data_IF_899115157565
#
_entry.id   IF_899115157565
#
_cell.length_a   1.000
_cell.length_b   1.000
_cell.length_c   1.000
_cell.angle_alpha   90.00
_cell.angle_beta   90.00
_cell.angle_gamma   90.00
#
_symmetry.space_group_name_H-M   'P 1'
#
loop_
_entity.id
_entity.type
_entity.pdbx_description
1 polymer ?
#
# COMPACT_ATOMS: atom_id res chain seq x y z
N UNK A 1 28.11 -39.70 0.96
CA UNK A 1 27.20 -38.55 1.11
C UNK A 1 27.80 -37.18 1.11
N UNK A 2 27.59 -36.69 -0.42
CA UNK A 2 27.72 -34.88 -0.67
C UNK A 2 26.40 -34.19 0.03
N UNK A 3 26.33 -33.63 1.31
CA UNK A 3 25.29 -32.80 1.09
C UNK A 3 25.37 -31.85 0.17
N UNK A 4 24.35 -31.48 -0.72
CA UNK A 4 24.06 -30.09 -1.64
C UNK A 4 23.56 -29.10 -0.85
N UNK A 5 24.72 -28.55 -0.68
CA UNK A 5 24.21 -27.11 0.00
C UNK A 5 23.55 -26.69 -1.27
N UNK A 6 22.79 -26.26 -1.48
CA UNK A 6 21.57 -25.32 -2.17
C UNK A 6 21.64 -24.17 -1.40
N UNK A 7 22.50 -23.44 -2.28
CA UNK A 7 22.42 -21.91 -1.78
C UNK A 7 21.27 -21.27 -1.88
N UNK A 8 20.53 -21.64 -0.02
CA UNK A 8 19.06 -20.52 -0.55
C UNK A 8 19.30 -19.02 -0.85
N UNK A 9 18.94 -18.97 -1.91
CA UNK A 9 19.06 -17.76 -3.09
C UNK A 9 17.87 -16.59 -2.57
N UNK A 10 19.07 -15.37 -1.28
CA UNK A 10 17.88 -14.74 -0.96
C UNK A 10 17.82 -13.77 -2.39
N UNK A 11 16.49 -13.23 -2.43
CA UNK A 11 15.99 -12.22 -3.28
C UNK A 11 15.61 -10.81 -3.20
N UNK A 12 15.78 -10.01 -4.30
CA UNK A 12 15.59 -8.82 -3.84
C UNK A 12 13.86 -8.77 -4.60
N UNK A 13 13.10 -8.23 -3.48
CA UNK A 13 11.60 -8.31 -4.22
C UNK A 13 10.90 -7.36 -4.01
N UNK A 14 10.05 -6.31 -4.28
CA UNK A 14 9.59 -5.06 -4.33
C UNK A 14 7.99 -5.33 -4.92
N UNK A 15 6.93 -4.50 -4.30
CA UNK A 15 5.32 -4.27 -4.16
C UNK A 15 5.58 -2.96 -4.05
N UNK A 16 5.09 -2.57 -5.17
CA UNK A 16 4.76 -0.67 -5.54
C UNK A 16 3.17 -0.94 -6.04
N UNK A 17 2.39 -0.14 -5.03
CA UNK A 17 1.32 0.46 -5.17
C UNK A 17 1.22 2.03 -5.65
N UNK A 18 0.89 1.98 -6.62
CA UNK A 18 0.59 3.36 -7.31
C UNK A 18 -0.97 3.87 -7.54
N UNK A 19 -1.78 5.24 -6.35
CA UNK A 19 -2.92 5.42 -6.64
C UNK A 19 -2.76 6.71 -6.94
N UNK A 20 -3.15 7.59 -8.33
CA UNK A 20 -3.18 8.65 -8.45
C UNK A 20 -4.85 9.16 -9.64
N UNK A 21 -4.95 8.29 -10.00
CA UNK A 21 -6.71 8.40 -10.90
C UNK A 21 -7.46 7.79 -9.98
N UNK A 22 -8.33 8.95 -9.12
CA UNK A 22 -9.50 8.54 -8.05
C UNK A 22 -10.01 9.33 -8.86
N UNK A 23 -11.23 8.52 -8.50
CA UNK A 23 -12.66 8.64 -8.65
C UNK A 23 -13.58 10.30 -8.37
N UNK A 24 -12.68 10.78 -7.31
CA UNK A 24 -13.06 11.68 -6.87
C UNK A 24 -12.23 13.12 -7.70
N UNK A 25 -12.84 13.48 -8.13
CA UNK A 25 -11.65 14.79 -9.04
C UNK A 25 -10.65 15.57 -8.47
N UNK A 26 -11.21 15.93 -6.95
CA UNK A 26 -10.20 16.75 -5.97
C UNK A 26 -9.15 16.17 -5.84
N UNK A 27 -9.22 14.56 -5.78
CA UNK A 27 -8.35 13.76 -5.05
C UNK A 27 -7.07 13.41 -6.43
N UNK A 28 -7.18 13.89 -7.43
CA UNK A 28 -6.30 13.57 -8.91
C UNK A 28 -4.75 13.92 -7.85
N UNK A 29 -4.02 12.70 -7.77
CA UNK A 29 -2.36 12.89 -7.90
C UNK A 29 -2.12 12.64 -9.37
N UNK A 30 -1.81 14.03 -9.50
CA UNK A 30 -0.57 13.89 -10.85
C UNK A 30 0.56 13.36 -11.20
N UNK A 31 0.96 12.53 -11.88
CA UNK A 31 2.48 12.27 -12.04
C UNK A 31 2.34 10.86 -10.95
N UNK A 32 1.30 10.48 -9.90
CA UNK A 32 1.62 9.38 -9.28
C UNK A 32 1.80 7.54 -10.77
N UNK A 33 1.30 7.85 -12.21
CA UNK A 33 2.03 6.81 -12.69
C UNK A 33 3.51 6.73 -13.08
N UNK A 34 4.34 8.31 -13.24
CA UNK A 34 5.20 8.49 -13.70
C UNK A 34 6.10 8.24 -12.40
N UNK A 35 5.43 8.00 -11.60
CA UNK A 35 6.43 7.84 -10.27
C UNK A 35 6.93 6.78 -10.05
N UNK A 36 5.39 5.74 -9.68
CA UNK A 36 6.01 4.58 -10.14
C UNK A 36 6.23 4.09 -11.32
N UNK A 37 6.66 4.39 -12.33
CA UNK A 37 7.15 3.97 -13.34
C UNK A 37 8.86 4.20 -13.56
N UNK A 38 9.49 5.06 -12.78
CA UNK A 38 11.02 5.23 -12.41
C UNK A 38 11.29 4.76 -11.33
N UNK A 39 10.66 4.45 -10.19
CA UNK A 39 10.93 3.98 -9.23
C UNK A 39 11.04 2.49 -9.19
N UNK A 40 9.97 1.74 -10.32
CA UNK A 40 10.08 0.51 -10.49
C UNK A 40 11.33 0.08 -11.57
N UNK A 41 11.73 1.35 -12.08
CA UNK A 41 12.94 1.14 -13.10
C UNK A 41 13.90 1.12 -12.28
N UNK A 42 13.91 2.01 -11.44
CA UNK A 42 15.41 2.20 -10.34
C UNK A 42 15.58 1.10 -9.64
N UNK A 43 14.72 0.31 -8.84
CA UNK A 43 14.84 -0.89 -8.43
C UNK A 43 15.35 -1.77 -9.19
N UNK A 44 14.58 -2.11 -10.30
CA UNK A 44 15.47 -3.22 -11.28
C UNK A 44 16.47 -2.83 -11.54
N UNK A 45 16.74 -1.91 -11.94
CA UNK A 45 18.54 -1.37 -11.47
C UNK A 45 19.30 -2.12 -10.99
N UNK A 46 18.97 -1.55 -9.50
CA UNK A 46 19.88 -2.62 -8.44
C UNK A 46 19.39 -4.03 -8.19
N UNK A 47 18.27 -4.44 -8.78
CA UNK A 47 17.78 -5.72 -8.85
C UNK A 47 16.78 -6.53 -7.87
N UNK A 48 16.22 -5.25 -7.97
CA UNK A 48 14.76 -6.12 -7.59
C UNK A 48 13.90 -6.79 -8.35
N UNK A 49 13.21 -7.45 -8.27
CA UNK A 49 12.11 -8.16 -8.99
C UNK A 49 11.19 -7.33 -8.58
N UNK A 50 10.21 -6.63 -9.33
CA UNK A 50 9.52 -5.92 -8.44
C UNK A 50 7.93 -5.95 -9.36
N UNK A 51 6.64 -6.18 -8.92
CA UNK A 51 5.36 -6.07 -8.94
C UNK A 51 4.88 -5.12 -8.61
N UNK A 52 4.41 -3.97 -10.03
CA UNK A 52 3.57 -2.69 -10.03
C UNK A 52 2.66 -2.42 -9.93
N UNK A 53 1.35 -1.93 -9.20
CA UNK A 53 0.30 -2.06 -9.23
C UNK A 53 -0.35 -0.85 -9.34
N UNK A 54 -1.05 -0.26 -10.05
CA UNK A 54 -2.19 1.23 -10.46
C UNK A 54 -2.77 1.18 -10.35
N UNK A 55 -3.70 2.45 -9.75
CA UNK A 55 -5.23 2.94 -9.61
C UNK A 55 -5.88 1.76 -9.35
N UNK A 56 -5.71 1.36 -8.32
CA UNK A 56 -6.94 -0.02 -7.72
C UNK A 56 -7.62 0.44 -6.60
N UNK A 57 -8.51 -0.34 -6.38
CA UNK A 57 -9.65 -0.81 -5.46
C UNK A 57 -9.35 -1.49 -4.43
N UNK A 58 -10.09 -1.16 -3.33
CA UNK A 58 -10.06 -2.22 -1.74
C UNK A 58 -9.96 -3.13 -2.17
N UNK A 59 -10.27 -4.40 -3.30
CA UNK A 59 -10.24 -5.61 -3.27
C UNK A 59 -8.68 -6.18 -3.68
N UNK A 60 -8.66 -5.16 -4.91
CA UNK A 60 -7.45 -5.51 -5.88
C UNK A 60 -5.77 -5.44 -5.02
N UNK A 61 -5.89 -4.30 -4.33
CA UNK A 61 -4.75 -3.70 -3.61
C UNK A 61 -4.61 -4.74 -2.70
N UNK A 62 -5.52 -5.28 -2.06
CA UNK A 62 -5.77 -6.37 -0.96
C UNK A 62 -5.21 -7.75 -1.46
N UNK A 63 -5.44 -7.94 -2.30
CA UNK A 63 -4.96 -8.99 -3.62
C UNK A 63 -3.43 -9.24 -3.72
N UNK A 64 -3.07 -7.81 -4.55
CA UNK A 64 -2.02 -7.82 -4.89
C UNK A 64 -1.38 -8.38 -3.66
N UNK A 65 -1.48 -7.52 -1.88
CA UNK A 65 -0.64 -7.37 -1.02
C UNK A 65 -0.22 -9.31 -0.78
N UNK A 66 -1.90 -9.62 -0.48
CA UNK A 66 -1.98 -10.87 0.09
C UNK A 66 -0.80 -11.83 -1.41
N UNK A 67 -1.18 -12.06 -2.53
CA UNK A 67 -0.17 -12.46 -3.41
C UNK A 67 0.95 -12.19 -3.71
N UNK A 68 2.06 -11.02 -3.01
CA UNK A 68 3.23 -10.45 -3.24
C UNK A 68 4.01 -10.82 -1.62
N UNK A 69 2.68 -11.25 -0.47
CA UNK A 69 3.70 -12.07 0.59
C UNK A 69 3.80 -13.36 0.56
N UNK A 70 3.37 -14.25 -0.58
CA UNK A 70 3.32 -15.72 -0.49
C UNK A 70 4.04 -15.42 -1.61
N UNK A 71 4.82 -14.61 -2.20
CA UNK A 71 6.53 -14.91 -2.84
C UNK A 71 7.27 -14.70 -1.61
N UNK A 72 7.02 -14.00 -0.69
CA UNK A 72 8.08 -13.98 0.29
C UNK A 72 8.61 -15.23 0.69
N UNK A 73 9.56 -15.47 0.77
CA UNK A 73 10.52 -16.28 1.57
C UNK A 73 11.29 -15.51 2.52
N UNK A 74 11.84 -16.03 4.04
CA UNK A 74 12.77 -16.02 5.09
C UNK A 74 13.96 -15.56 4.49
N UNK A 75 14.48 -14.55 4.55
CA UNK A 75 15.95 -14.23 3.93
C UNK A 75 15.96 -13.27 2.96
N UNK A 76 14.38 -13.08 1.63
CA UNK A 76 14.47 -12.21 1.30
C UNK A 76 14.45 -10.40 1.73
N UNK A 77 15.30 -9.96 1.11
CA UNK A 77 14.96 -8.01 0.90
C UNK A 77 13.96 -7.57 0.67
N UNK A 78 12.89 -7.70 1.37
CA UNK A 78 11.23 -6.90 0.84
C UNK A 78 11.14 -5.81 1.18
N UNK A 79 11.03 -4.70 -0.05
CA UNK A 79 10.47 -3.59 -0.23
C UNK A 79 8.99 -3.49 -0.29
N UNK A 80 8.12 -2.36 0.34
CA UNK A 80 7.03 -2.26 -0.06
C UNK A 80 6.91 -0.41 -0.36
N UNK A 81 6.37 -0.32 -1.09
CA UNK A 81 6.24 0.76 -1.47
C UNK A 81 4.89 1.62 -2.16
N UNK A 82 4.29 2.51 -1.47
CA UNK A 82 2.92 2.92 -1.77
C UNK A 82 2.90 4.66 -2.50
N UNK A 83 2.28 4.72 -3.15
CA UNK A 83 2.55 6.27 -3.61
C UNK A 83 0.67 6.85 -3.75
N UNK A 84 0.20 7.41 -2.85
CA UNK A 84 -0.85 8.19 -3.12
C UNK A 84 -1.85 8.32 -1.57
N UNK A 85 -3.46 8.69 -1.62
CA UNK A 85 -3.66 9.12 -0.12
C UNK A 85 -3.51 7.91 0.63
N UNK A 86 -3.15 8.82 1.66
CA UNK A 86 -3.26 7.57 2.96
C UNK A 86 -3.94 8.84 3.96
N UNK A 87 -4.71 8.03 5.22
CA UNK A 87 -5.62 8.14 5.91
C UNK A 87 -5.01 7.44 7.36
N UNK A 88 -4.67 8.47 8.67
CA UNK A 88 -4.85 8.04 9.58
C UNK A 88 -5.55 8.28 10.25
N UNK A 89 -5.71 7.15 11.21
CA UNK A 89 -6.90 6.82 12.53
C UNK A 89 -6.03 6.07 13.65
N UNK A 90 -6.10 7.02 14.69
CA UNK A 90 -4.92 6.41 15.72
C UNK A 90 -3.53 6.20 14.98
N UNK A 91 -3.21 4.36 15.20
CA UNK A 91 -1.94 4.01 14.90
C UNK A 91 -1.66 3.18 13.76
N UNK A 92 -3.11 3.19 13.10
CA UNK A 92 -3.22 2.53 12.08
C UNK A 92 -3.00 3.38 10.74
N UNK A 93 -2.67 3.09 9.72
CA UNK A 93 -2.39 3.70 8.19
C UNK A 93 -3.36 3.03 7.36
N UNK A 94 -4.27 4.00 6.54
CA UNK A 94 -5.12 3.54 5.59
C UNK A 94 -5.21 4.11 3.67
N UNK A 95 -4.84 2.65 3.38
CA UNK A 95 -4.72 3.56 2.19
C UNK A 95 -5.71 3.35 1.49
N UNK A 96 -6.13 5.18 0.70
CA UNK A 96 -7.09 5.13 -0.09
C UNK A 96 -7.25 4.62 -1.17
N UNK A 97 -8.40 3.93 -1.88
CA UNK A 97 -8.14 2.81 -2.66
C UNK A 97 -8.37 4.02 -4.13
N UNK A 98 -8.12 4.46 -5.52
CA UNK A 98 -8.39 4.72 -6.55
C UNK A 98 -10.02 5.05 -6.78
N UNK A 99 -10.14 3.83 -6.49
CA UNK A 99 -11.84 3.85 -6.83
C UNK A 99 -12.87 3.95 -5.55
N UNK A 100 -12.40 4.63 -4.86
CA UNK A 100 -13.14 5.26 -3.80
C UNK A 100 -14.40 6.41 -4.05
N UNK A 101 -15.21 5.90 -3.11
CA UNK A 101 -16.57 7.12 -3.56
C UNK A 101 -17.26 6.85 -1.98
N UNK A 102 -16.90 6.17 -1.47
CA UNK A 102 -17.80 6.01 -0.17
C UNK A 102 -17.35 6.60 1.09
N UNK A 103 -15.86 6.83 1.44
CA UNK A 103 -15.51 7.64 2.39
C UNK A 103 -16.21 8.83 2.87
N UNK A 104 -17.10 9.03 3.87
CA UNK A 104 -17.53 10.66 3.76
C UNK A 104 -17.05 11.31 5.39
N UNK A 105 -16.73 10.13 6.07
CA UNK A 105 -16.15 10.59 7.44
C UNK A 105 -15.27 9.76 7.91
N UNK A 106 -14.50 9.99 9.15
CA UNK A 106 -13.36 9.56 9.88
C UNK A 106 -14.27 7.75 9.92
N UNK A 107 -15.13 7.19 10.01
CA UNK A 107 -15.60 5.97 10.79
C UNK A 107 -15.76 5.12 9.32
N UNK A 108 -16.17 5.84 8.12
CA UNK A 108 -15.97 4.94 7.11
C UNK A 108 -14.41 4.81 6.67
N UNK A 109 -13.08 5.50 7.21
CA UNK A 109 -11.89 5.09 6.48
C UNK A 109 -11.39 3.84 6.92
N UNK A 110 -12.11 3.41 7.63
CA UNK A 110 -11.37 1.68 8.01
C UNK A 110 -12.34 0.56 7.32
N UNK A 111 -13.50 0.99 7.03
CA UNK A 111 -14.48 0.09 6.06
C UNK A 111 -14.32 -0.05 4.92
N UNK A 112 -14.10 1.03 4.19
CA UNK A 112 -13.73 1.21 2.77
C UNK A 112 -12.39 1.14 1.76
N UNK A 113 -11.02 1.12 2.99
CA UNK A 113 -9.80 1.48 2.72
C UNK A 113 -8.98 0.41 3.25
N UNK A 114 -7.77 0.27 2.96
CA UNK A 114 -6.67 -0.90 3.35
C UNK A 114 -5.85 -0.57 4.38
N UNK A 115 -5.96 -1.13 5.44
CA UNK A 115 -5.65 -1.66 7.06
C UNK A 115 -3.97 -2.26 6.54
N UNK A 116 -3.06 -1.01 6.15
CA UNK A 116 -1.76 -0.92 6.15
C UNK A 116 -0.76 -1.79 7.12
N UNK A 117 -1.37 -1.80 8.28
CA UNK A 117 -0.47 -2.67 9.08
C UNK A 117 -0.73 -4.02 9.84
N UNK A 118 -2.04 -4.16 9.30
CA UNK A 118 -2.27 -6.01 8.69
C UNK A 118 -1.88 -6.33 7.89
N UNK A 119 -1.58 -5.85 6.71
CA UNK A 119 -1.27 -6.11 5.60
C UNK A 119 0.80 -6.52 5.84
N UNK A 120 0.88 -5.40 6.29
CA UNK A 120 2.46 -5.41 6.32
C UNK A 120 3.09 -6.42 7.40
N UNK A 121 2.17 -7.18 8.62
CA UNK A 121 2.07 -7.86 8.87
C UNK A 121 2.96 -9.18 8.48
N UNK A 122 1.70 -9.11 7.30
CA UNK A 122 2.45 -10.75 6.66
C UNK A 122 3.47 -10.83 6.22
N UNK A 123 4.37 -9.74 5.72
CA UNK A 123 5.37 -9.86 5.67
C UNK A 123 6.13 -9.83 6.41
N UNK A 124 6.30 -9.36 7.59
CA UNK A 124 7.56 -9.95 9.13
C UNK A 124 7.43 -11.37 9.47
N UNK A 125 6.08 -11.90 9.09
CA UNK A 125 5.56 -13.20 9.53
C UNK A 125 6.76 -14.25 8.69
N UNK A 126 6.82 -13.66 7.38
CA UNK A 126 7.37 -14.28 6.14
C UNK A 126 8.70 -14.02 6.13
N UNK A 127 9.11 -12.85 6.28
CA UNK A 127 10.59 -12.89 6.73
C UNK A 127 11.07 -12.47 7.94
N UNK A 128 10.93 -12.71 8.99
CA UNK A 128 10.81 -12.77 10.26
C UNK A 128 12.96 -12.67 10.56
N UNK A 129 13.41 -13.01 9.93
CA UNK A 129 15.02 -13.01 9.77
C UNK A 129 15.78 -12.27 8.85
N UNK A 130 14.68 -11.33 8.47
CA UNK A 130 15.93 -10.20 7.46
C UNK A 130 15.04 -9.02 7.18
N UNK A 131 15.54 -7.99 6.27
CA UNK A 131 15.12 -7.11 6.63
C UNK A 131 14.06 -6.28 5.64
N UNK A 132 12.87 -6.32 6.11
CA UNK A 132 11.80 -5.48 5.32
C UNK A 132 11.52 -3.85 5.34
N UNK A 133 11.37 -3.65 4.21
CA UNK A 133 11.62 -2.02 3.72
C UNK A 133 10.07 -1.46 3.68
N UNK A 134 9.62 -0.48 4.26
CA UNK A 134 8.29 0.01 3.88
C UNK A 134 8.55 1.24 4.01
N UNK A 135 8.10 2.12 2.54
CA UNK A 135 8.00 3.77 2.20
C UNK A 135 6.72 3.58 2.08
N UNK A 136 5.95 4.93 2.85
CA UNK A 136 4.67 5.50 2.28
C UNK A 136 4.76 6.94 1.93
N UNK A 137 4.64 6.96 0.79
CA UNK A 137 4.73 8.40 0.09
C UNK A 137 3.45 8.88 -0.43
N UNK A 138 2.66 9.33 0.99
CA UNK A 138 1.27 10.08 0.68
C UNK A 138 1.49 11.22 1.55
N UNK A 139 0.25 12.12 0.59
CA UNK A 139 -0.41 12.98 1.06
C UNK A 139 -1.01 12.71 2.53
N UNK A 140 -1.43 13.80 3.36
CA UNK A 140 -2.28 13.32 4.52
C UNK A 140 -3.75 14.37 4.05
N UNK A 141 -3.76 14.56 2.92
CA UNK A 141 -4.77 15.47 2.96
C UNK A 141 -5.92 14.49 1.95
N UNK A 142 -7.00 13.84 2.21
CA UNK A 142 -8.05 13.17 1.73
C UNK A 142 -9.10 13.80 2.32
N UNK A 143 -9.95 14.64 1.72
CA UNK A 143 -11.05 15.30 1.98
C UNK A 143 -12.08 14.72 2.36
N UNK A 144 -12.09 14.52 4.10
CA UNK A 144 -13.17 14.09 4.65
C UNK A 144 -14.82 14.88 5.01
N UNK A 145 -14.53 16.22 4.22
CA UNK A 145 -15.98 16.95 4.70
C UNK A 145 -16.32 17.46 3.37
N UNK A 146 -17.69 17.20 2.99
CA UNK A 146 -18.71 17.77 2.20
C UNK A 146 -19.65 18.09 3.13
N UNK A 147 -20.31 17.73 4.14
CA UNK A 147 -21.37 17.86 4.83
C UNK A 147 -21.77 18.46 5.83
N UNK A 148 -20.52 19.22 6.46
CA UNK A 148 -20.53 20.65 7.51
C UNK A 148 -21.33 21.73 7.03
N UNK A 149 -22.44 21.40 6.17
CA UNK A 149 -23.42 23.00 6.35
C UNK A 149 -24.88 22.00 7.00
N UNK A 150 -25.01 22.72 8.34
CA UNK A 150 -26.26 22.72 9.32
C UNK A 150 -27.24 21.59 9.46
N UNK A 151 -26.76 21.47 10.91
CA UNK A 151 -28.51 21.05 11.24
C UNK A 151 -28.03 19.87 12.13
N UNK A 152 -28.38 19.54 13.38
CA UNK A 152 -28.89 18.56 14.18
C UNK A 152 -27.79 18.25 15.87
N UNK A 153 -28.69 18.56 16.54
CA UNK A 153 -28.16 18.81 17.82
C UNK A 153 -29.17 17.28 18.17
N UNK A 154 -28.42 16.22 18.29
CA UNK A 154 -29.32 14.89 18.97
C UNK A 154 -28.01 14.72 20.42
N UNK A 155 -29.20 15.34 21.90
CA UNK A 155 -28.71 14.86 22.63
C UNK A 155 -29.77 13.65 23.20
N UNK A 156 -29.60 12.35 23.15
CA UNK A 156 -29.63 11.94 24.23
C UNK A 156 -28.23 10.59 25.43
#
# INVERSE_FOLDING_TARGET
MAYSTGKQQFQKIALILSNGDYSRPDDQLQNAGANAASFSNALKQIGFQVTTVCNKGKHDMNTAIIDFANTIRDGDLVLFYFFGHCYRVKDKHYLIPASDNMIEEKTDVADFSVDLERNLERFVAKNASFVNIFILDSCGTYSLQRNATLGGKYHL
#
